data_IF_459061809866
#
_entry.id   IF_459061809866
#
_cell.length_a   1.000
_cell.length_b   1.000
_cell.length_c   1.000
_cell.angle_alpha   90.00
_cell.angle_beta   90.00
_cell.angle_gamma   90.00
#
_symmetry.space_group_name_H-M   'P 1'
#
loop_
_entity.id
_entity.type
_entity.pdbx_description
1 polymer ?
#
# COMPACT_ATOMS: atom_id res chain seq x y z
N UNK A 1 -2.54 26.01 -9.60
CA UNK A 1 -4.08 25.29 -9.71
C UNK A 1 -3.60 24.40 -10.12
N UNK A 2 -3.75 23.60 -9.78
CA UNK A 2 -3.24 21.54 -10.52
C UNK A 2 -4.22 21.71 -11.66
N UNK A 3 -3.46 21.32 -13.04
CA UNK A 3 -4.35 21.05 -13.94
C UNK A 3 -4.23 19.74 -13.85
N UNK A 4 -5.06 18.73 -13.00
CA UNK A 4 -5.44 17.28 -12.74
C UNK A 4 -5.75 17.25 -13.86
N UNK A 5 -5.32 16.83 -15.44
CA UNK A 5 -5.90 16.16 -16.72
C UNK A 5 -6.08 14.87 -16.27
N UNK A 6 -6.86 14.41 -15.19
CA UNK A 6 -8.21 13.60 -15.15
C UNK A 6 -9.58 13.51 -15.51
N UNK A 7 -10.29 13.14 -16.36
CA UNK A 7 -10.87 13.71 -16.94
C UNK A 7 -12.02 13.28 -15.86
N UNK A 8 -13.14 13.69 -15.73
CA UNK A 8 -14.20 13.44 -14.26
C UNK A 8 -14.50 12.14 -14.15
N UNK A 9 -14.72 11.51 -15.05
CA UNK A 9 -15.04 10.02 -15.47
C UNK A 9 -13.79 9.06 -14.30
N UNK A 10 -12.35 9.16 -15.03
CA UNK A 10 -11.30 8.54 -13.66
C UNK A 10 -12.05 9.23 -12.03
N UNK A 11 -11.68 10.39 -12.24
CA UNK A 11 -12.16 10.69 -10.88
C UNK A 11 -13.01 9.90 -10.03
N UNK A 12 -14.15 9.76 -10.41
CA UNK A 12 -15.05 8.87 -9.84
C UNK A 12 -14.58 7.34 -9.78
N UNK A 13 -14.66 6.52 -10.55
CA UNK A 13 -14.00 5.76 -10.99
C UNK A 13 -13.12 5.18 -9.88
N UNK A 14 -11.83 5.87 -9.56
CA UNK A 14 -10.95 5.97 -8.41
C UNK A 14 -11.77 6.22 -7.15
N UNK A 15 -12.43 7.07 -6.92
CA UNK A 15 -13.11 7.19 -5.40
C UNK A 15 -13.95 6.32 -5.25
N UNK A 16 -14.72 5.45 -6.32
CA UNK A 16 -15.20 3.92 -5.97
C UNK A 16 -14.45 2.90 -5.32
N UNK A 17 -13.46 2.99 -6.42
CA UNK A 17 -12.41 2.22 -5.42
C UNK A 17 -11.77 2.09 -4.22
N UNK A 18 -11.37 3.54 -3.61
CA UNK A 18 -11.05 4.08 -2.23
C UNK A 18 -11.98 3.71 -1.52
N UNK A 19 -13.87 3.59 -1.37
CA UNK A 19 -15.03 3.63 -0.78
C UNK A 19 -14.28 2.71 0.44
N UNK A 20 -14.33 0.71 -0.15
CA UNK A 20 -14.23 0.05 0.84
C UNK A 20 -13.03 0.49 1.87
N UNK A 21 -12.41 1.01 1.74
CA UNK A 21 -11.54 1.74 2.92
C UNK A 21 -12.06 3.26 3.65
N UNK A 22 -12.85 3.66 3.05
CA UNK A 22 -13.25 4.90 3.56
C UNK A 22 -14.30 4.75 4.76
N UNK A 23 -14.59 3.41 5.02
CA UNK A 23 -15.28 2.91 6.34
C UNK A 23 -14.38 2.52 7.17
N UNK A 24 -15.75 3.48 8.45
CA UNK A 24 -15.37 3.88 9.60
C UNK A 24 -14.27 2.97 9.99
N UNK A 25 -15.07 1.19 10.00
CA UNK A 25 -14.33 0.19 10.35
C UNK A 25 -12.49 0.19 9.66
N UNK A 26 -12.89 0.42 8.31
CA UNK A 26 -11.72 0.12 7.49
C UNK A 26 -10.77 1.03 7.62
N UNK A 27 -10.97 2.40 7.96
CA UNK A 27 -10.30 3.73 8.46
C UNK A 27 -9.47 2.87 9.57
N UNK A 28 -10.21 2.95 11.27
CA UNK A 28 -9.86 2.44 12.33
C UNK A 28 -8.70 1.11 11.60
N UNK A 29 -8.77 0.31 11.00
CA UNK A 29 -7.78 -0.49 10.64
C UNK A 29 -6.52 -0.52 9.69
N UNK A 30 -6.78 0.88 8.63
CA UNK A 30 -5.68 0.91 8.44
C UNK A 30 -5.00 2.34 9.04
N UNK A 31 -5.67 2.98 9.99
CA UNK A 31 -4.64 3.78 11.22
C UNK A 31 -4.28 2.59 12.21
N UNK A 32 -4.39 1.94 12.38
CA UNK A 32 -3.89 0.54 13.58
C UNK A 32 -2.35 -0.16 12.37
N UNK A 33 -2.79 -0.25 11.47
CA UNK A 33 -1.62 -0.34 10.41
C UNK A 33 -0.47 0.37 10.04
N UNK A 34 -0.83 1.68 9.93
CA UNK A 34 -0.17 2.83 9.97
C UNK A 34 0.71 2.74 11.37
N UNK A 35 0.40 3.04 12.59
CA UNK A 35 0.71 2.57 13.53
C UNK A 35 1.80 1.27 13.85
N UNK A 36 1.39 0.54 13.27
CA UNK A 36 2.41 -0.60 13.40
C UNK A 36 3.14 -0.66 12.46
N UNK A 37 3.26 0.38 11.48
CA UNK A 37 4.54 0.56 10.42
C UNK A 37 5.54 1.93 10.99
N UNK A 38 4.67 2.59 12.12
CA UNK A 38 5.89 3.32 12.40
C UNK A 38 6.76 2.93 13.77
N UNK A 39 5.99 1.68 14.47
CA UNK A 39 7.08 0.91 15.94
C UNK A 39 7.57 0.07 15.34
N UNK A 40 7.46 -0.44 13.89
CA UNK A 40 8.96 -0.99 13.25
C UNK A 40 9.97 -0.41 12.75
N UNK A 41 9.62 1.37 12.72
CA UNK A 41 10.80 1.75 11.88
C UNK A 41 12.36 1.40 12.37
N UNK A 42 12.39 1.27 13.61
CA UNK A 42 14.03 1.20 14.10
C UNK A 42 13.97 -0.31 14.42
N UNK A 43 13.23 -1.25 14.05
CA UNK A 43 13.65 -2.56 14.07
C UNK A 43 14.57 -3.43 12.76
N UNK A 44 15.13 -4.46 12.56
CA UNK A 44 15.59 -4.97 12.02
C UNK A 44 14.92 -5.59 10.38
N UNK A 45 15.14 -5.52 9.64
CA UNK A 45 13.72 -5.74 8.36
C UNK A 45 13.54 -7.14 8.35
N UNK A 46 14.56 -8.01 9.41
CA UNK A 46 14.16 -9.62 9.15
C UNK A 46 13.42 -10.03 10.63
N UNK A 47 12.81 -8.90 11.19
CA UNK A 47 12.45 -8.86 12.69
C UNK A 47 10.65 -9.71 12.03
N UNK A 48 10.19 -10.56 12.95
CA UNK A 48 9.09 -11.76 12.43
C UNK A 48 7.71 -10.25 12.23
N UNK A 49 7.65 -9.57 12.57
CA UNK A 49 6.88 -8.35 12.96
C UNK A 49 6.75 -7.57 11.78
N UNK A 50 7.60 -7.80 10.91
CA UNK A 50 8.04 -7.50 9.25
C UNK A 50 7.30 -8.09 8.34
N UNK A 51 7.11 -9.35 8.18
CA UNK A 51 6.80 -10.21 7.83
C UNK A 51 4.98 -10.53 7.85
N UNK A 52 4.60 -10.38 9.24
CA UNK A 52 3.18 -10.44 9.96
C UNK A 52 2.85 -9.09 8.94
N UNK A 53 3.26 -7.81 9.29
CA UNK A 53 2.51 -6.59 9.19
C UNK A 53 2.71 -6.39 7.62
N UNK A 54 3.08 -6.85 6.60
CA UNK A 54 2.99 -7.29 5.26
C UNK A 54 1.82 -8.08 4.56
N UNK A 55 1.50 -9.44 5.58
CA UNK A 55 0.47 -9.61 4.92
C UNK A 55 -0.80 -9.16 5.57
N UNK A 56 -0.85 -8.47 6.97
CA UNK A 56 -1.82 -7.78 7.02
C UNK A 56 -2.33 -6.58 6.29
N UNK A 57 -1.09 -5.82 5.53
CA UNK A 57 -1.25 -4.92 4.63
C UNK A 57 -2.09 -5.52 3.63
N UNK A 58 -1.25 -6.30 3.04
CA UNK A 58 -1.53 -7.45 1.21
C UNK A 58 -3.17 -7.56 1.58
N UNK A 59 -3.91 -8.43 2.89
CA UNK A 59 -4.77 -8.70 3.02
C UNK A 59 -6.05 -7.77 3.57
N UNK A 60 -5.64 -6.38 3.64
CA UNK A 60 -6.32 -5.06 3.92
C UNK A 60 -7.05 -4.54 2.51
N UNK A 61 -6.02 -4.46 1.39
CA UNK A 61 -6.29 -4.30 0.54
C UNK A 61 -6.95 -4.74 -0.81
N UNK A 62 -8.24 -4.27 -1.17
CA UNK A 62 -8.96 -4.75 -1.85
C UNK A 62 -8.47 -5.34 -3.33
N UNK A 63 -8.59 -6.39 -3.92
CA UNK A 63 -8.18 -7.10 -5.16
C UNK A 63 -8.26 -5.93 -6.39
N UNK A 64 -8.52 -5.06 -6.79
CA UNK A 64 -9.39 -4.20 -7.65
C UNK A 64 -8.03 -3.01 -7.68
N UNK A 65 -7.66 -2.40 -6.31
CA UNK A 65 -6.59 -2.05 -5.65
C UNK A 65 -4.95 -2.12 -6.00
N UNK A 66 -5.31 -3.79 -5.42
CA UNK A 66 -3.90 -4.63 -5.58
C UNK A 66 -3.69 -4.80 -6.98
N UNK A 67 -4.35 -4.61 -8.22
CA UNK A 67 -4.11 -5.04 -9.49
C UNK A 67 -3.53 -3.64 -9.86
N UNK A 68 -4.09 -2.28 -9.93
CA UNK A 68 -3.33 -1.20 -10.13
C UNK A 68 -2.15 -0.94 -9.69
N UNK A 69 -1.78 -0.94 -8.10
CA UNK A 69 -0.80 -0.92 -7.60
C UNK A 69 0.49 -2.09 -8.37
N UNK A 70 0.15 -3.52 -8.54
CA UNK A 70 0.76 -4.53 -9.83
C UNK A 70 1.31 -3.59 -10.65
N UNK A 71 0.26 -3.23 -11.45
CA UNK A 71 0.43 -2.66 -13.33
C UNK A 71 1.09 -1.26 -13.20
N UNK A 72 1.08 -0.49 -11.85
CA UNK A 72 1.61 0.41 -11.55
C UNK A 72 3.11 0.14 -11.71
N UNK A 73 3.72 -0.72 -11.03
CA UNK A 73 4.93 -0.82 -10.81
C UNK A 73 5.66 -1.52 -11.95
N UNK A 74 5.01 -2.33 -12.64
CA UNK A 74 5.49 -2.95 -14.19
C UNK A 74 5.39 -1.69 -15.15
N UNK A 75 4.69 -0.51 -14.82
CA UNK A 75 4.66 0.54 -16.03
C UNK A 75 6.02 1.18 -15.76
N UNK A 76 6.81 1.11 -15.16
CA UNK A 76 8.30 1.77 -14.43
C UNK A 76 7.46 2.72 -13.19
N UNK A 77 6.61 2.91 -12.83
CA UNK A 77 5.87 3.54 -12.09
C UNK A 77 6.54 3.63 -10.47
N UNK A 78 7.29 3.09 -10.26
CA UNK A 78 8.50 3.43 -9.31
C UNK A 78 8.28 4.18 -8.06
N UNK A 79 7.23 4.01 -7.13
CA UNK A 79 6.32 4.53 -6.23
C UNK A 79 7.13 3.68 -5.36
N UNK A 80 6.97 2.11 -5.29
CA UNK A 80 7.82 1.32 -4.05
C UNK A 80 9.78 2.53 -3.77
N UNK A 81 10.33 2.47 -5.02
CA UNK A 81 11.47 3.13 -5.04
C UNK A 81 11.31 4.73 -4.20
N UNK A 82 10.55 5.44 -4.67
CA UNK A 82 10.58 6.69 -4.26
C UNK A 82 9.83 6.66 -2.46
N UNK A 83 9.09 5.63 -2.86
CA UNK A 83 8.48 5.41 -0.95
C UNK A 83 10.00 4.82 -0.13
N UNK A 84 10.85 4.28 -0.35
CA UNK A 84 11.61 4.10 -0.41
C UNK A 84 13.32 4.59 0.41
N UNK A 85 13.12 5.90 -0.65
CA UNK A 85 13.58 6.95 0.20
C UNK A 85 13.03 7.86 1.34
N UNK A 86 12.06 7.95 1.69
CA UNK A 86 11.50 8.35 2.69
C UNK A 86 10.77 7.34 3.87
N UNK A 87 10.85 5.87 3.74
CA UNK A 87 11.39 4.94 4.50
C UNK A 87 12.19 4.10 5.38
N UNK A 88 12.17 3.57 6.47
CA UNK A 88 13.79 2.92 7.29
C UNK A 88 13.59 1.58 6.36
N UNK A 89 14.51 1.10 6.81
CA UNK A 89 14.57 -0.35 5.85
C UNK A 89 13.63 -1.39 6.23
N UNK A 90 13.26 -1.25 7.78
CA UNK A 90 12.37 -2.02 8.11
C UNK A 90 10.88 -2.27 7.50
N UNK A 91 10.48 -0.82 7.58
CA UNK A 91 8.95 -0.27 6.76
C UNK A 91 9.52 -0.55 4.90
N UNK A 92 10.31 -0.41 4.41
CA UNK A 92 10.73 -0.60 3.29
C UNK A 92 10.41 -1.71 2.62
N UNK A 93 11.01 -2.85 3.41
CA UNK A 93 11.10 -4.69 3.09
C UNK A 93 9.62 -4.95 3.68
N UNK A 94 8.42 -4.26 4.27
CA UNK A 94 6.62 -4.57 4.85
C UNK A 94 6.35 -4.38 3.06
N UNK A 95 6.73 -2.90 2.71
CA UNK A 95 6.03 -3.00 0.99
C UNK A 95 6.47 -4.04 0.21
N UNK A 96 7.85 -4.31 0.37
CA UNK A 96 8.56 -5.14 -0.28
C UNK A 96 7.64 -6.13 -0.71
N UNK A 97 7.75 -6.98 0.51
CA UNK A 97 7.10 -8.37 0.95
C UNK A 97 5.15 -8.24 0.29
N UNK A 98 4.59 -7.29 1.28
CA UNK A 98 3.26 -6.79 0.38
C UNK A 98 3.10 -6.96 -0.70
N UNK A 99 4.01 -6.29 -1.47
CA UNK A 99 4.06 -6.23 -2.94
C UNK A 99 3.93 -7.90 -3.77
N UNK A 100 5.39 -8.59 -3.22
CA UNK A 100 5.67 -9.92 -3.63
C UNK A 100 4.13 -10.91 -3.38
N UNK A 101 3.46 -10.43 -2.01
CA UNK A 101 2.45 -11.32 -2.13
C UNK A 101 1.48 -11.08 -2.66
N UNK A 102 1.06 -9.30 -3.27
CA UNK A 102 -0.25 -9.23 -4.26
C UNK A 102 0.26 -9.92 -5.54
N UNK A 103 1.51 -9.97 -5.88
CA UNK A 103 1.61 -10.35 -7.14
C UNK A 103 1.28 -12.02 -7.24
N UNK A 104 1.49 -12.71 -6.20
CA UNK A 104 1.29 -14.47 -6.26
C UNK A 104 -0.16 -14.82 -5.92
N UNK A 105 -1.14 -13.53 -5.39
CA UNK A 105 -2.61 -13.75 -5.65
C UNK A 105 -2.95 -13.53 -6.92
N UNK A 106 -2.81 -12.66 -7.81
CA UNK A 106 -3.10 -12.74 -9.16
C UNK A 106 -2.30 -13.06 -10.21
#
# INVERSE_FOLDING_TARGET
MIDTGAKPEDVAAFTEMFRPLTEPEAAARGHALSERLDEIADVSPRDPRVTELAGDLAAFLPDEMAAVMITSLQDGGGWLDAMSDELSPAQTEVFRRMVTMLKERG
#
